data_IF_072868851727
#
_entry.id   IF_072868851727
#
_cell.length_a   1.000
_cell.length_b   1.000
_cell.length_c   1.000
_cell.angle_alpha   90.00
_cell.angle_beta   90.00
_cell.angle_gamma   90.00
#
_symmetry.space_group_name_H-M   'P 1'
#
loop_
_entity.id
_entity.type
_entity.pdbx_description
1 polymer ?
#
# COMPACT_ATOMS: atom_id res chain seq x y z
N UNK A 1 3.37 -29.45 -9.45
CA UNK A 1 3.47 -28.92 -9.00
C UNK A 1 2.20 -27.51 -9.25
N UNK A 2 1.47 -27.47 -8.20
CA UNK A 2 0.36 -26.07 -9.01
C UNK A 2 1.27 -25.47 -9.36
N UNK A 3 1.72 -24.64 -9.89
CA UNK A 3 1.37 -23.34 -10.31
C UNK A 3 1.15 -22.10 -9.69
N UNK A 4 1.88 -21.38 -8.80
CA UNK A 4 0.69 -20.45 -7.96
C UNK A 4 0.70 -19.13 -8.96
N UNK A 5 -0.33 -18.70 -9.00
CA UNK A 5 -0.42 -17.54 -10.03
C UNK A 5 0.94 -16.71 -9.72
N UNK A 6 2.12 -16.17 -10.82
CA UNK A 6 3.04 -15.57 -10.54
C UNK A 6 2.17 -14.25 -10.19
N UNK A 7 1.81 -13.31 -9.41
CA UNK A 7 1.70 -11.86 -9.66
C UNK A 7 2.11 -10.93 -10.22
N UNK A 8 2.12 -10.32 -11.65
CA UNK A 8 3.04 -9.65 -12.32
C UNK A 8 3.49 -8.42 -11.77
N UNK A 9 4.84 -8.31 -11.79
CA UNK A 9 5.25 -6.67 -11.17
C UNK A 9 4.78 -5.32 -11.61
N UNK A 10 4.18 -5.62 -12.80
CA UNK A 10 3.35 -4.94 -13.47
C UNK A 10 1.74 -5.19 -12.21
N UNK A 11 1.05 -5.82 -12.15
CA UNK A 11 -0.06 -5.45 -11.46
C UNK A 11 0.28 -4.70 -10.11
N UNK A 12 1.42 -5.34 -9.55
CA UNK A 12 1.59 -4.65 -8.09
C UNK A 12 2.03 -3.26 -8.09
N UNK A 13 2.70 -2.58 -8.93
CA UNK A 13 3.01 -0.86 -9.53
C UNK A 13 1.70 -0.65 -10.14
N UNK A 14 0.62 -1.40 -10.73
CA UNK A 14 -0.89 -0.50 -11.04
C UNK A 14 -1.44 -0.09 -9.71
N UNK A 15 -1.44 -1.39 -9.01
CA UNK A 15 -2.11 -1.28 -7.80
C UNK A 15 -2.05 -0.18 -6.79
N UNK A 16 -0.53 -0.39 -6.63
CA UNK A 16 0.16 1.40 -6.00
C UNK A 16 -0.74 2.66 -6.29
N UNK A 17 -0.24 2.59 -7.94
CA UNK A 17 -0.93 3.88 -8.60
C UNK A 17 -2.19 4.30 -8.34
N UNK A 18 -2.82 3.49 -8.51
CA UNK A 18 -4.57 3.57 -8.30
C UNK A 18 -4.95 3.43 -7.11
N UNK A 19 -4.06 2.77 -5.95
CA UNK A 19 -4.25 2.99 -4.08
C UNK A 19 -4.23 4.64 -4.03
N UNK A 20 -3.04 5.29 -5.06
CA UNK A 20 -2.33 6.51 -4.23
C UNK A 20 -3.23 7.55 -4.86
N UNK A 21 -3.87 6.46 -6.04
CA UNK A 21 -5.20 8.23 -6.59
C UNK A 21 -6.03 8.03 -6.49
N UNK A 22 -6.87 6.89 -5.80
CA UNK A 22 -8.08 7.05 -5.24
C UNK A 22 -7.84 7.75 -4.01
N UNK A 23 -6.81 7.94 -2.76
CA UNK A 23 -6.57 8.01 -1.43
C UNK A 23 -6.53 9.59 -1.96
N UNK A 24 -5.86 9.94 -2.55
CA UNK A 24 -6.38 11.43 -3.00
C UNK A 24 -7.25 12.22 -3.41
N UNK A 25 -8.04 10.94 -4.62
CA UNK A 25 -9.31 11.49 -4.48
C UNK A 25 -10.33 12.12 -3.50
N UNK A 26 -10.40 11.13 -2.73
CA UNK A 26 -11.32 10.95 -1.45
C UNK A 26 -10.61 11.96 -0.36
N UNK A 27 -9.27 12.45 -0.03
CA UNK A 27 -8.82 13.35 0.50
C UNK A 27 -9.46 14.58 -0.34
N UNK A 28 -9.44 14.93 -1.22
CA UNK A 28 -10.27 16.31 -2.09
C UNK A 28 -11.61 16.44 -0.93
N UNK A 29 -12.52 14.82 -1.73
CA UNK A 29 -13.86 14.82 -1.16
C UNK A 29 -14.14 15.15 0.40
N UNK A 30 -13.19 14.20 1.11
CA UNK A 30 -14.13 14.71 2.70
C UNK A 30 -13.48 15.72 3.39
N UNK A 31 -12.42 16.29 2.89
CA UNK A 31 -11.99 17.34 3.66
C UNK A 31 -11.50 17.13 5.33
N UNK A 32 -11.12 15.81 5.41
CA UNK A 32 -10.62 15.16 6.77
C UNK A 32 -9.36 15.16 7.46
N UNK A 33 -9.12 16.54 7.55
CA UNK A 33 -7.83 17.13 7.62
C UNK A 33 -6.66 16.12 8.81
N UNK A 34 -7.14 15.65 9.20
CA UNK A 34 -6.34 14.57 9.90
C UNK A 34 -6.24 13.29 9.52
N UNK A 35 -6.65 12.71 8.81
CA UNK A 35 -6.81 11.35 7.71
C UNK A 35 -6.14 11.77 6.87
N UNK A 36 -6.42 12.80 5.68
CA UNK A 36 -5.36 13.07 5.00
C UNK A 36 -4.07 13.69 5.06
N UNK A 37 -3.41 14.11 6.10
CA UNK A 37 -2.68 14.29 6.65
C UNK A 37 -1.83 13.46 6.75
N UNK A 38 -2.47 12.27 7.45
CA UNK A 38 -1.60 10.65 7.96
C UNK A 38 -1.49 10.20 6.27
N UNK A 39 -2.13 10.51 5.78
CA UNK A 39 -2.32 9.82 4.21
C UNK A 39 -0.78 10.34 3.27
N UNK A 40 -1.09 11.89 3.67
CA UNK A 40 -0.02 12.75 2.38
C UNK A 40 1.46 12.36 3.21
N UNK A 41 1.52 12.24 4.59
CA UNK A 41 3.31 12.74 5.51
C UNK A 41 3.70 11.01 5.32
N UNK A 42 2.81 10.31 5.65
CA UNK A 42 3.15 8.97 5.86
C UNK A 42 2.90 7.57 4.83
N UNK A 43 1.46 7.30 4.69
CA UNK A 43 1.30 6.66 3.36
C UNK A 43 1.64 6.93 2.34
N UNK A 44 1.12 7.67 1.56
CA UNK A 44 1.56 7.92 0.09
C UNK A 44 3.26 7.52 -0.08
N UNK A 45 3.93 8.71 0.54
CA UNK A 45 5.27 8.80 0.38
C UNK A 45 5.95 7.18 0.62
N UNK A 46 5.45 6.43 1.54
CA UNK A 46 5.88 5.20 1.87
C UNK A 46 5.53 4.02 0.50
N UNK A 47 3.98 4.27 0.33
CA UNK A 47 3.58 3.62 -1.26
C UNK A 47 4.69 4.21 -2.36
N UNK A 48 4.74 5.02 -2.01
CA UNK A 48 5.32 5.28 -3.54
C UNK A 48 7.23 5.19 -3.32
N UNK A 49 8.00 4.91 -2.90
CA UNK A 49 8.85 4.32 -2.08
C UNK A 49 8.94 2.73 -2.66
N UNK A 50 8.00 2.00 -2.30
CA UNK A 50 8.05 0.81 -2.09
C UNK A 50 7.55 0.69 -3.79
N UNK A 51 6.85 1.27 -4.40
CA UNK A 51 6.47 1.20 -5.61
C UNK A 51 8.28 1.20 -6.33
N UNK A 52 9.09 1.92 -6.27
CA UNK A 52 10.46 2.39 -7.05
C UNK A 52 11.52 1.40 -6.34
N UNK A 53 11.33 1.01 -5.52
CA UNK A 53 11.74 -0.21 -4.74
C UNK A 53 11.47 -1.65 -5.65
N UNK A 54 10.53 -1.95 -6.14
CA UNK A 54 10.08 -2.74 -6.76
C UNK A 54 10.44 -2.56 -8.40
N UNK A 55 10.05 -1.39 -8.85
CA UNK A 55 10.52 -1.09 -10.30
C UNK A 55 12.00 -1.43 -10.75
N UNK A 56 13.24 -0.48 -9.51
CA UNK A 56 14.49 -0.68 -9.77
C UNK A 56 14.96 -2.01 -9.46
N UNK A 57 14.23 -3.14 -9.03
CA UNK A 57 14.69 -4.38 -7.91
C UNK A 57 15.59 -4.29 -7.19
N UNK A 58 15.76 -3.28 -6.38
CA UNK A 58 16.85 -2.35 -5.56
C UNK A 58 16.08 -2.30 -3.92
N UNK A 59 16.33 -3.33 -3.11
CA UNK A 59 15.40 -3.57 -1.93
C UNK A 59 16.00 -5.07 -1.35
N UNK A 60 16.26 -4.54 0.02
CA UNK A 60 16.34 -5.62 1.01
C UNK A 60 14.70 -5.92 1.74
N UNK A 61 14.64 -7.71 1.36
CA UNK A 61 13.41 -8.03 1.63
C UNK A 61 12.31 -7.87 3.31
N UNK A 62 13.71 -6.96 4.31
CA UNK A 62 13.68 -6.56 5.51
C UNK A 62 12.51 -4.98 5.13
N UNK A 63 13.41 -4.29 4.56
CA UNK A 63 12.93 -3.08 4.27
C UNK A 63 11.26 -2.68 3.45
N UNK A 64 11.35 -3.60 2.85
CA UNK A 64 10.03 -3.65 2.01
C UNK A 64 9.05 -4.31 3.13
N UNK A 65 9.29 -5.31 3.52
CA UNK A 65 8.02 -5.97 4.94
C UNK A 65 7.99 -4.79 5.74
N UNK A 66 8.90 -4.18 6.30
CA UNK A 66 8.59 -2.93 6.92
C UNK A 66 7.82 -1.57 6.41
N UNK A 67 8.29 -1.47 5.59
CA UNK A 67 7.27 -0.32 5.09
C UNK A 67 6.19 -0.48 5.08
N UNK A 68 5.66 -1.84 4.26
CA UNK A 68 4.20 -2.62 4.02
C UNK A 68 3.51 -2.69 4.88
N UNK A 69 3.73 -3.00 6.15
CA UNK A 69 3.61 -3.36 7.45
C UNK A 69 2.82 -2.06 7.84
N UNK A 70 3.77 -1.22 8.05
CA UNK A 70 3.93 0.31 8.32
C UNK A 70 2.71 1.06 7.88
N UNK A 71 2.56 1.00 6.30
CA UNK A 71 1.17 1.08 5.40
C UNK A 71 -0.24 0.48 5.96
N UNK A 72 0.66 -0.25 6.45
CA UNK A 72 -1.65 -1.39 6.72
C UNK A 72 -1.50 -1.18 7.84
N UNK A 73 -0.78 -0.92 9.12
CA UNK A 73 -0.90 -0.49 10.47
C UNK A 73 -1.12 1.28 10.69
N UNK A 74 -1.00 2.10 9.42
CA UNK A 74 -1.09 3.25 9.62
C UNK A 74 -2.47 3.46 8.93
N UNK A 75 -3.21 2.58 8.20
CA UNK A 75 -4.17 2.35 7.49
C UNK A 75 -5.35 1.50 8.43
N UNK A 76 -4.99 1.23 9.44
CA UNK A 76 -6.02 0.31 10.19
C UNK A 76 -6.28 1.75 11.42
N UNK A 77 -5.52 2.19 12.12
CA UNK A 77 -5.30 3.42 12.99
C UNK A 77 -6.73 4.24 12.31
N UNK A 78 -6.42 4.77 10.63
CA UNK A 78 -7.51 5.46 9.97
C UNK A 78 -8.91 4.61 10.15
N UNK A 79 -9.32 3.43 9.84
CA UNK A 79 -10.14 3.04 9.80
C UNK A 79 -10.93 2.54 11.28
N UNK A 80 -10.16 3.08 12.52
CA UNK A 80 -10.25 2.89 13.53
C UNK A 80 -11.03 4.62 14.04
N UNK A 81 -10.03 5.12 13.10
CA UNK A 81 -10.84 6.94 13.10
C UNK A 81 -11.93 6.99 12.19
N UNK A 82 -12.18 6.61 11.19
CA UNK A 82 -13.11 6.39 10.15
C UNK A 82 -13.00 5.11 9.53
N UNK A 83 -14.29 4.73 9.88
CA UNK A 83 -14.58 3.62 9.05
C UNK A 83 -14.89 3.49 7.65
N UNK A 84 -15.25 4.85 7.19
CA UNK A 84 -15.60 4.73 5.59
C UNK A 84 -14.11 4.44 5.30
N UNK A 85 -12.74 4.37 5.30
CA UNK A 85 -11.38 4.19 4.85
C UNK A 85 -11.11 2.58 5.22
N UNK A 86 -11.90 1.51 5.33
CA UNK A 86 -12.12 0.38 4.69
C UNK A 86 -11.75 -0.17 3.77
N UNK A 87 -11.78 0.00 3.08
CA UNK A 87 -11.84 -0.44 1.50
C UNK A 87 -9.95 0.21 0.94
N UNK A 88 -9.37 1.18 1.82
CA UNK A 88 -8.23 1.23 1.19
C UNK A 88 -7.08 0.50 2.27
N UNK A 89 -7.30 0.19 3.67
CA UNK A 89 -6.51 -0.83 4.62
C UNK A 89 -6.90 -2.58 3.85
N UNK A 90 -8.22 -2.86 3.22
CA UNK A 90 -8.30 -4.04 2.28
C UNK A 90 -7.37 -4.08 1.22
N UNK A 91 -7.16 -2.55 0.59
CA UNK A 91 -5.98 -2.85 -0.50
C UNK A 91 -4.78 -3.23 -0.10
N UNK A 92 -4.80 -2.41 0.97
CA UNK A 92 -3.42 -2.40 1.56
C UNK A 92 -2.99 -3.66 2.35
N UNK A 93 -3.74 -4.60 2.53
CA UNK A 93 -4.00 -5.55 3.36
C UNK A 93 -3.40 -7.12 2.08
N UNK A 94 -3.86 -6.52 0.73
CA UNK A 94 -3.74 -7.76 -0.38
C UNK A 94 -2.80 -7.46 -1.07
N UNK A 95 -2.28 -6.52 -0.84
CA UNK A 95 -0.67 -5.54 -2.08
C UNK A 95 0.13 -6.33 -1.09
N UNK A 96 0.32 -6.19 0.30
CA UNK A 96 1.15 -6.45 1.56
C UNK A 96 1.15 -8.35 1.09
N UNK A 97 0.12 -8.77 1.32
CA UNK A 97 0.15 -10.20 1.00
C UNK A 97 0.90 -11.00 -0.48
N UNK A 98 0.79 -9.73 -1.58
CA UNK A 98 1.43 -10.10 -2.78
C UNK A 98 2.76 -9.47 -2.98
N UNK A 99 3.31 -8.60 -1.70
CA UNK A 99 4.32 -8.43 -1.98
C UNK A 99 5.38 -9.77 -0.80
N UNK A 100 4.17 -10.23 -0.21
CA UNK A 100 4.76 -11.32 0.36
C UNK A 100 5.26 -12.78 -0.41
N UNK A 101 4.32 -12.78 -0.77
CA UNK A 101 4.45 -13.64 -2.04
C UNK A 101 5.90 -13.52 -3.17
N UNK A 102 5.85 -12.68 -3.44
CA UNK A 102 7.32 -12.37 -4.14
C UNK A 102 8.55 -12.55 -3.45
N UNK A 103 8.59 -12.24 -2.08
CA UNK A 103 10.24 -12.14 -1.50
C UNK A 103 10.06 -13.77 -0.56
N UNK A 104 9.11 -14.13 -0.12
CA UNK A 104 8.60 -15.46 0.24
C UNK A 104 9.36 -16.87 -0.84
N UNK A 105 10.02 -16.74 -2.02
CA UNK A 105 9.98 -17.53 -3.07
C UNK A 105 11.53 -16.95 -3.42
#
# INVERSE_FOLDING_TARGET
MKEKPKILTENLLNEIDLLVEDIQIKSVLDQKKKINTIFAEKIIPLLLEIKTSIEIEFFTQHDLREKINFCLASTSDIVDIDSEYAPFYSRMRVMRENIFQKIGN
#
